data_IF_554743327422
#
_entry.id   IF_554743327422
#
_cell.length_a   1.000
_cell.length_b   1.000
_cell.length_c   1.000
_cell.angle_alpha   90.00
_cell.angle_beta   90.00
_cell.angle_gamma   90.00
#
_symmetry.space_group_name_H-M   'P 1'
#
loop_
_entity.id
_entity.type
_entity.pdbx_description
1 polymer ?
#
# COMPACT_ATOMS: atom_id res chain seq x y z
N UNK A 1 2.06 13.78 -17.46
CA UNK A 1 2.41 12.96 -15.91
C UNK A 1 3.34 12.43 -16.01
N UNK A 2 4.21 12.77 -14.47
CA UNK A 2 5.61 12.12 -14.25
C UNK A 2 5.40 10.49 -14.70
N UNK A 3 7.04 9.96 -15.61
CA UNK A 3 7.02 9.33 -15.34
C UNK A 3 7.23 8.11 -14.67
N UNK A 4 6.29 6.78 -14.43
CA UNK A 4 6.84 5.99 -13.65
C UNK A 4 7.50 5.09 -14.16
N UNK A 5 8.21 4.76 -12.42
CA UNK A 5 9.36 4.44 -12.98
C UNK A 5 9.51 2.86 -13.48
N UNK A 6 10.36 2.43 -14.11
CA UNK A 6 9.97 1.10 -14.58
C UNK A 6 10.18 -0.57 -13.68
N UNK A 7 10.44 0.25 -12.66
CA UNK A 7 10.97 -0.73 -11.21
C UNK A 7 9.48 -0.96 -10.27
N UNK A 8 8.48 -0.02 -10.29
CA UNK A 8 7.23 0.11 -10.05
C UNK A 8 6.27 -0.98 -10.74
N UNK A 9 6.46 -2.28 -10.13
CA UNK A 9 5.46 -3.19 -10.77
C UNK A 9 5.08 -4.10 -9.40
N UNK A 10 3.68 -4.08 -9.43
CA UNK A 10 2.21 -4.39 -10.21
C UNK A 10 2.20 -2.49 -9.81
N UNK A 11 1.76 -1.63 -10.84
CA UNK A 11 1.18 -0.45 -11.64
C UNK A 11 -0.52 -0.51 -10.78
N UNK A 12 -0.94 -0.14 -9.97
CA UNK A 12 -2.42 0.05 -9.92
C UNK A 12 -3.34 0.85 -11.15
N UNK A 13 -4.31 0.05 -11.61
CA UNK A 13 -4.87 1.49 -12.40
C UNK A 13 -5.62 2.34 -12.04
N UNK A 14 -6.06 3.52 -12.88
CA UNK A 14 -6.99 4.41 -12.46
C UNK A 14 -8.16 4.20 -11.02
N UNK A 15 -9.07 3.30 -11.22
CA UNK A 15 -10.04 2.64 -10.98
C UNK A 15 -9.40 2.15 -9.61
N UNK A 16 -8.56 1.00 -9.26
CA UNK A 16 -7.75 0.44 -8.62
C UNK A 16 -7.65 1.34 -7.51
N UNK A 17 -6.41 2.22 -7.88
CA UNK A 17 -5.82 3.30 -7.22
C UNK A 17 -6.94 4.34 -6.21
N UNK A 18 -8.11 4.30 -6.77
CA UNK A 18 -9.06 5.39 -6.18
C UNK A 18 -9.90 4.48 -5.04
N UNK A 19 -10.11 3.37 -5.18
CA UNK A 19 -10.18 2.58 -4.32
C UNK A 19 -9.57 2.38 -3.13
N UNK A 20 -8.04 2.03 -3.29
CA UNK A 20 -7.12 1.83 -2.63
C UNK A 20 -6.96 3.00 -1.88
N UNK A 21 -6.97 4.50 -2.34
CA UNK A 21 -6.95 5.26 -1.44
C UNK A 21 -8.05 5.69 -0.24
N UNK A 22 -8.98 5.34 -0.94
CA UNK A 22 -10.22 5.46 -0.29
C UNK A 22 -10.62 5.02 0.79
N UNK A 23 -10.06 3.16 0.55
CA UNK A 23 -9.86 2.52 1.74
C UNK A 23 -8.56 2.79 2.51
N UNK A 24 -7.35 3.30 2.48
CA UNK A 24 -6.59 3.56 3.36
C UNK A 24 -6.88 4.84 3.50
N UNK A 25 -7.78 5.61 3.43
CA UNK A 25 -8.16 6.93 4.71
C UNK A 25 -9.48 6.58 5.30
N UNK A 26 -10.09 5.31 5.07
CA UNK A 26 -10.67 4.97 6.25
C UNK A 26 -10.22 4.19 7.00
N UNK A 27 -9.09 3.78 6.78
CA UNK A 27 -8.15 2.65 7.76
C UNK A 27 -7.18 3.59 8.43
N UNK A 28 -7.03 4.81 8.03
CA UNK A 28 -6.78 5.85 8.93
C UNK A 28 -7.35 6.05 10.04
N UNK A 29 -8.71 6.62 9.76
CA UNK A 29 -9.89 7.06 10.44
C UNK A 29 -9.53 5.97 11.76
N UNK A 30 -9.91 4.41 11.50
CA UNK A 30 -9.61 3.18 12.12
C UNK A 30 -8.58 3.03 12.59
N UNK A 31 -7.51 3.81 12.60
CA UNK A 31 -6.17 3.78 13.27
C UNK A 31 -5.65 2.20 12.68
N UNK A 32 -6.19 1.82 11.76
CA UNK A 32 -6.06 0.04 10.89
C UNK A 32 -5.23 0.38 9.98
N UNK A 33 -3.93 1.73 9.74
CA UNK A 33 -2.98 1.84 8.75
C UNK A 33 -1.50 2.55 9.57
N UNK A 34 -0.30 2.04 8.94
CA UNK A 34 0.72 1.99 9.29
C UNK A 34 1.53 2.49 8.19
N UNK A 35 1.75 4.12 8.42
CA UNK A 35 2.74 4.86 7.26
C UNK A 35 4.27 5.05 7.54
N UNK A 36 4.48 5.03 5.83
CA UNK A 36 6.50 4.80 5.60
C UNK A 36 7.00 3.36 5.78
N UNK A 37 8.10 3.30 4.87
CA UNK A 37 8.59 2.15 4.46
C UNK A 37 9.01 1.11 6.13
N UNK A 38 9.70 2.00 7.19
CA UNK A 38 10.11 1.49 8.04
C UNK A 38 9.38 0.58 9.27
N UNK A 39 7.95 1.26 8.90
CA UNK A 39 6.72 0.87 9.56
C UNK A 39 6.07 -0.17 9.00
N UNK A 40 5.99 -0.32 7.55
CA UNK A 40 5.71 -0.89 6.66
C UNK A 40 6.05 -2.23 6.83
N UNK A 41 7.90 -2.07 6.93
CA UNK A 41 8.55 -3.68 7.08
C UNK A 41 8.54 -4.08 8.61
N UNK A 42 7.63 -3.17 9.30
CA UNK A 42 7.66 -4.51 10.74
C UNK A 42 6.08 -4.86 11.10
N UNK A 43 5.09 -4.34 10.26
CA UNK A 43 3.96 -4.99 9.60
C UNK A 43 4.26 -6.20 9.21
N UNK A 44 5.50 -6.06 8.40
CA UNK A 44 5.48 -7.57 7.20
C UNK A 44 5.74 -8.41 8.52
N UNK A 45 6.83 -8.25 8.94
CA UNK A 45 7.92 -9.06 10.23
C UNK A 45 6.81 -9.23 11.38
N UNK A 46 5.97 -9.27 11.68
CA UNK A 46 4.79 -8.96 12.82
C UNK A 46 4.24 -9.79 12.38
N UNK A 47 3.64 -10.19 10.84
CA UNK A 47 2.58 -11.04 10.15
C UNK A 47 0.78 -10.37 10.46
N UNK A 48 1.44 -9.38 10.29
CA UNK A 48 -0.16 -8.45 10.63
C UNK A 48 -0.35 -7.33 9.82
N UNK A 49 -0.19 -7.59 8.38
CA UNK A 49 -0.20 -6.77 7.47
C UNK A 49 -0.99 -7.58 6.31
N UNK A 50 -2.21 -6.89 6.24
CA UNK A 50 -3.13 -7.67 4.93
C UNK A 50 -2.49 -7.25 3.24
N UNK A 51 -2.13 -5.83 3.10
CA UNK A 51 -1.26 -5.85 2.23
C UNK A 51 -0.51 -4.44 2.29
N UNK A 52 0.48 -4.06 1.42
CA UNK A 52 1.34 -3.12 1.23
C UNK A 52 0.82 -2.26 -0.26
N UNK A 53 0.77 -1.13 0.34
CA UNK A 53 0.67 0.21 -0.80
C UNK A 53 2.15 1.29 -0.88
N UNK A 54 2.76 1.32 -2.24
CA UNK A 54 3.90 1.67 -2.39
C UNK A 54 3.89 2.97 -3.26
N UNK A 55 4.62 4.12 -3.33
CA UNK A 55 4.38 5.17 -3.84
C UNK A 55 5.57 4.76 -5.01
N UNK A 56 5.19 5.03 -6.80
CA UNK A 56 5.88 4.85 -8.18
C UNK A 56 6.69 5.75 -8.04
N UNK A 57 6.37 7.46 -7.70
CA UNK A 57 6.77 8.78 -7.90
C UNK A 57 7.90 8.93 -6.81
N UNK A 58 8.25 7.82 -6.05
CA UNK A 58 9.47 7.57 -4.79
C UNK A 58 10.84 8.13 -5.78
N UNK A 59 11.59 9.07 -5.26
CA UNK A 59 12.79 9.40 -5.59
C UNK A 59 13.54 9.20 -4.77
N UNK A 60 14.69 8.51 -4.56
CA UNK A 60 15.07 7.65 -5.11
C UNK A 60 13.96 6.41 -5.12
N UNK A 61 13.87 5.18 -5.84
CA UNK A 61 12.35 4.61 -5.68
C UNK A 61 12.98 3.42 -4.89
N UNK A 62 14.79 3.43 -4.99
CA UNK A 62 15.49 2.13 -4.22
C UNK A 62 15.58 1.98 -2.69
N UNK A 63 14.70 3.28 -2.20
CA UNK A 63 14.36 2.85 -0.86
C UNK A 63 13.30 2.18 -0.62
N UNK A 64 12.45 1.72 -1.48
CA UNK A 64 11.33 0.89 -1.47
C UNK A 64 11.56 -0.01 -1.89
N UNK A 65 12.65 -0.44 -2.48
CA UNK A 65 12.94 -2.28 -3.35
C UNK A 65 13.13 -3.16 -2.39
N UNK A 66 12.98 -3.01 -1.12
CA UNK A 66 13.48 -4.28 0.30
C UNK A 66 11.93 -4.88 0.18
N UNK A 67 10.76 -4.03 0.12
CA UNK A 67 9.71 -4.07 0.26
C UNK A 67 8.72 -4.82 -0.18
N UNK A 68 8.72 -5.41 -2.06
CA UNK A 68 8.51 -6.61 -3.05
C UNK A 68 9.04 -7.61 -2.43
N UNK A 69 10.07 -7.72 -2.31
CA UNK A 69 10.85 -8.88 -1.54
C UNK A 69 10.56 -9.38 -0.50
N UNK A 70 10.29 -8.41 0.35
CA UNK A 70 9.53 -8.82 2.15
C UNK A 70 8.35 -9.63 1.90
N UNK A 71 7.87 -8.82 0.88
CA UNK A 71 5.77 -8.94 0.68
C UNK A 71 5.84 -10.79 0.00
N UNK A 72 6.96 -10.61 -0.61
CA UNK A 72 6.70 -12.23 -1.27
C UNK A 72 7.42 -13.48 -0.59
N UNK A 73 8.37 -13.02 0.20
CA UNK A 73 8.58 -14.09 0.98
C UNK A 73 7.66 -14.45 2.39
N UNK A 74 6.35 -12.83 2.78
CA UNK A 74 5.63 -12.99 3.82
C UNK A 74 4.11 -13.48 3.36
N UNK A 75 3.88 -14.16 1.49
CA UNK A 75 3.31 -14.12 1.04
C UNK A 75 2.31 -12.86 1.43
N UNK A 76 2.51 -11.70 1.07
CA UNK A 76 1.48 -10.41 1.52
C UNK A 76 1.64 -9.74 -0.26
N UNK A 77 0.26 -9.58 -0.24
CA UNK A 77 -0.06 -8.64 -1.67
C UNK A 77 0.86 -7.42 -1.27
N UNK A 78 1.00 -6.77 -2.18
CA UNK A 78 1.38 -5.17 -2.78
C UNK A 78 1.17 -4.60 -4.19
N UNK A 79 1.14 -3.51 -4.22
CA UNK A 79 1.15 -2.55 -5.16
C UNK A 79 1.24 -1.31 -4.90
N UNK A 80 2.02 -0.71 -6.52
CA UNK A 80 2.32 0.60 -6.42
C UNK A 80 0.87 1.73 -6.73
N UNK A 81 0.99 2.64 -6.49
CA UNK A 81 -0.27 4.10 -6.64
C UNK A 81 1.36 4.85 -7.01
N UNK A 82 0.34 6.13 -8.56
CA UNK A 82 1.54 6.56 -9.51
C UNK A 82 1.29 7.80 -7.86
N UNK A 83 1.25 8.37 -6.87
CA UNK A 83 1.74 9.23 -6.58
C UNK A 83 1.73 8.92 -4.65
N UNK A 84 2.57 9.51 -4.63
CA UNK A 84 3.22 9.52 -2.88
C UNK A 84 2.40 10.87 -2.43
N UNK A 85 2.40 11.91 -2.90
CA UNK A 85 1.72 13.10 -2.68
C UNK A 85 -0.24 12.89 -2.25
N UNK A 86 -0.85 12.18 -3.19
CA UNK A 86 -1.92 11.52 -3.11
C UNK A 86 -2.25 10.36 -2.01
N UNK A 87 -1.07 9.39 -1.85
CA UNK A 87 -1.04 8.67 -0.22
C UNK A 87 -0.74 9.01 0.52
N UNK A 88 -0.24 10.24 0.96
CA UNK A 88 0.06 10.80 2.16
C UNK A 88 -1.30 11.73 2.67
N UNK A 89 -2.06 12.55 1.62
CA UNK A 89 -3.47 12.98 1.53
C UNK A 89 -4.58 11.29 2.12
N UNK A 90 -4.39 10.62 1.55
CA UNK A 90 -5.26 9.78 2.09
C UNK A 90 -5.48 8.63 3.02
N UNK A 91 -3.62 8.72 4.03
CA UNK A 91 -3.12 8.84 4.88
C UNK A 91 -3.66 9.55 5.88
N UNK A 92 -3.83 10.45 5.71
CA UNK A 92 -4.34 12.21 6.62
C UNK A 92 -3.17 12.67 6.90
N UNK A 93 -2.44 12.33 6.40
CA UNK A 93 -0.86 13.64 6.46
C UNK A 93 -0.75 14.65 5.34
N UNK A 94 -0.35 15.65 5.84
CA UNK A 94 0.16 16.90 4.94
C UNK A 94 1.53 16.30 4.06
N UNK A 95 2.25 15.29 4.70
CA UNK A 95 3.65 14.97 4.48
C UNK A 95 3.15 14.12 3.15
N UNK A 96 4.03 13.55 1.89
CA UNK A 96 4.54 12.85 1.29
C UNK A 96 4.51 11.18 1.98
N UNK A 97 4.02 10.22 1.67
CA UNK A 97 3.79 8.75 1.97
C UNK A 97 4.66 8.34 0.86
N UNK A 98 5.67 7.47 0.81
CA UNK A 98 6.19 6.47 0.12
C UNK A 98 5.69 5.54 0.44
N UNK A 99 5.21 4.57 1.17
CA UNK A 99 4.67 3.35 1.81
C UNK A 99 3.90 3.49 3.03
N UNK A 100 2.69 2.33 2.38
CA UNK A 100 1.55 2.00 3.79
C UNK A 100 1.44 0.82 3.81
N UNK A 101 0.99 0.50 5.06
CA UNK A 101 0.46 -0.91 5.46
C UNK A 101 -0.72 -0.87 5.73
N UNK A 102 -1.78 -1.48 5.33
CA UNK A 102 -3.28 -2.17 6.16
C UNK A 102 -3.02 -2.86 6.76
N UNK A 103 -3.40 -2.59 8.33
CA UNK A 103 -2.82 -3.85 9.31
C UNK A 103 -4.07 -4.78 9.43
N UNK A 104 -4.31 -6.17 9.99
CA UNK A 104 -5.10 -6.59 10.08
C UNK A 104 -5.89 -6.21 11.62
N UNK A 105 -7.09 -6.21 11.35
CA UNK A 105 -8.19 -6.02 12.60
C UNK A 105 -9.34 -6.88 12.37
N UNK A 106 -9.93 -8.18 13.19
CA UNK A 106 -10.98 -9.05 13.18
C UNK A 106 -12.22 -8.34 13.07
N UNK A 107 -12.52 -7.28 14.35
CA UNK A 107 -13.25 -6.46 14.50
C UNK A 107 -14.01 -5.43 13.66
N UNK A 108 -12.90 -5.07 12.39
CA UNK A 108 -13.40 -4.11 11.98
C UNK A 108 -14.06 -4.16 10.57
N UNK A 109 -15.19 -3.53 10.16
CA UNK A 109 -16.09 -3.31 9.11
C UNK A 109 -15.74 -3.31 7.65
N UNK A 110 -14.11 -2.68 7.72
CA UNK A 110 -13.45 -2.59 6.78
C UNK A 110 -13.00 -3.80 6.10
N UNK A 111 -13.17 -4.89 6.88
CA UNK A 111 -12.47 -6.80 6.08
C UNK A 111 -13.09 -6.87 5.42
N UNK A 112 -14.62 -7.11 4.74
CA UNK A 112 -14.97 -7.33 3.04
C UNK A 112 -14.14 -6.25 2.27
N UNK A 113 -14.23 -4.89 2.49
CA UNK A 113 -13.04 -3.96 1.40
C UNK A 113 -11.81 -4.56 1.19
N UNK A 114 -11.21 -4.31 2.38
CA UNK A 114 -10.01 -5.14 2.34
C UNK A 114 -9.60 -6.38 1.92
N UNK A 115 -10.57 -7.64 2.25
CA UNK A 115 -10.56 -8.78 0.87
C UNK A 115 -10.94 -8.57 -0.19
N UNK A 116 -11.67 -7.57 -0.76
CA UNK A 116 -11.31 -7.29 -2.14
C UNK A 116 -10.43 -6.74 -3.02
N UNK A 117 -10.06 -5.60 -2.18
CA UNK A 117 -9.28 -5.22 -2.79
C UNK A 117 -7.92 -6.07 -3.23
N UNK A 118 -7.33 -6.91 -1.60
CA UNK A 118 -6.39 -7.96 -2.01
C UNK A 118 -6.21 -8.97 -2.95
N UNK A 119 -7.74 -8.94 -3.24
CA UNK A 119 -8.16 -10.31 -4.46
C UNK A 119 -7.77 -9.34 -5.78
N UNK A 120 -8.19 -8.50 -5.62
CA UNK A 120 -7.61 -7.51 -7.10
C UNK A 120 -6.39 -6.97 -7.38
N UNK A 121 -5.34 -7.38 -6.13
CA UNK A 121 -3.84 -6.73 -6.15
C UNK A 121 -3.18 -8.44 -7.02
N UNK A 122 -3.76 -9.26 -6.12
CA UNK A 122 -3.52 -10.72 -6.46
C UNK A 122 -3.39 -10.97 -7.73
N UNK A 123 -4.54 -10.56 -8.49
CA UNK A 123 -4.81 -10.33 -9.83
C UNK A 123 -3.83 -9.91 -11.04
N UNK A 124 -3.00 -8.68 -10.39
CA UNK A 124 -2.22 -8.07 -11.03
C UNK A 124 -0.81 -8.80 -10.97
N UNK A 125 -0.27 -9.51 -10.08
CA UNK A 125 1.05 -10.53 -9.33
C UNK A 125 1.41 -11.39 -10.68
N UNK A 126 0.25 -12.01 -11.55
CA UNK A 126 -0.19 -12.97 -12.19
C UNK A 126 0.85 -12.59 -13.56
#
# INVERSE_FOLDING_TARGET
>A
MPEVNPKAFPLADAALTNQIQDLVQQASHYKQLKKGANEATKTLNRGISEFIVMAADCEPIEILLHLPLLCEDKNVPYVFVPSKAALGRACGVSRPVVAASVTTNEASDLRPQIQAIRLQIEKLLI
#
